data_IF_577262497160
#
_entry.id   IF_577262497160
#
_cell.length_a   1.000
_cell.length_b   1.000
_cell.length_c   1.000
_cell.angle_alpha   90.00
_cell.angle_beta   90.00
_cell.angle_gamma   90.00
#
_symmetry.space_group_name_H-M   'P 1'
#
loop_
_entity.id
_entity.type
_entity.pdbx_description
1 polymer ?
#
# COMPACT_ATOMS: atom_id res chain seq x y z
N UNK A 1 15.87 -2.47 34.85
CA UNK A 1 16.98 -4.32 34.79
C UNK A 1 15.42 -5.43 34.25
N UNK A 2 15.22 -5.66 33.16
CA UNK A 2 13.76 -6.65 32.57
C UNK A 2 14.44 -6.90 31.47
N UNK A 3 15.52 -6.35 30.41
CA UNK A 3 15.81 -6.39 29.23
C UNK A 3 16.63 -7.54 28.67
N UNK A 4 16.95 -9.19 29.94
CA UNK A 4 17.84 -9.61 29.65
C UNK A 4 17.50 -11.01 30.31
N UNK A 5 16.32 -11.70 30.33
CA UNK A 5 15.50 -12.97 30.99
C UNK A 5 15.94 -13.75 29.21
N UNK A 6 15.84 -13.53 28.69
CA UNK A 6 15.60 -14.03 26.95
C UNK A 6 16.91 -14.53 27.04
N UNK A 7 18.35 -14.05 27.33
CA UNK A 7 19.53 -14.40 27.08
C UNK A 7 20.36 -15.34 27.81
N UNK A 8 19.61 -15.48 29.18
CA UNK A 8 19.41 -16.52 30.14
C UNK A 8 19.28 -17.48 29.59
N UNK A 9 17.81 -17.72 29.31
CA UNK A 9 17.31 -18.80 29.26
C UNK A 9 17.73 -19.49 27.35
N UNK A 10 18.17 -18.51 26.55
CA UNK A 10 19.16 -18.75 25.29
C UNK A 10 20.76 -19.83 25.77
N UNK A 11 20.90 -19.18 27.37
CA UNK A 11 22.74 -20.08 27.60
C UNK A 11 21.69 -21.23 28.02
N UNK A 12 20.85 -21.55 28.85
CA UNK A 12 20.50 -22.47 29.76
C UNK A 12 20.18 -23.75 28.67
N UNK A 13 19.46 -23.35 27.61
CA UNK A 13 19.72 -23.86 26.48
C UNK A 13 20.63 -24.12 25.23
N UNK A 14 22.00 -25.05 25.85
CA UNK A 14 23.27 -24.80 24.57
C UNK A 14 22.41 -25.05 22.81
N UNK A 15 21.78 -23.66 22.67
CA UNK A 15 21.11 -23.72 21.10
C UNK A 15 22.37 -23.18 20.25
N UNK A 16 22.94 -24.43 19.58
CA UNK A 16 23.93 -23.98 18.57
C UNK A 16 22.64 -23.67 17.16
N UNK A 17 22.80 -22.35 17.23
CA UNK A 17 22.02 -21.46 15.81
C UNK A 17 22.25 -21.88 14.65
N UNK A 18 21.76 -22.96 14.08
CA UNK A 18 22.47 -23.61 13.16
C UNK A 18 21.96 -22.64 12.35
N UNK A 19 22.54 -21.47 11.22
CA UNK A 19 21.74 -20.92 10.02
C UNK A 19 22.45 -21.64 8.75
N UNK A 20 21.15 -21.79 8.32
CA UNK A 20 21.48 -22.70 7.06
C UNK A 20 20.71 -21.51 5.85
N UNK A 21 21.82 -20.90 5.23
CA UNK A 21 22.00 -19.79 4.19
C UNK A 21 20.51 -20.52 2.95
N UNK A 22 20.44 -21.48 2.64
CA UNK A 22 19.53 -22.26 2.06
C UNK A 22 17.71 -22.43 2.65
N UNK A 23 17.65 -21.84 3.88
CA UNK A 23 16.33 -22.23 4.26
C UNK A 23 16.24 -20.74 4.49
N UNK A 24 16.98 -20.00 5.13
CA UNK A 24 17.13 -18.41 5.08
C UNK A 24 16.37 -17.83 3.76
N UNK A 25 17.16 -18.23 2.65
CA UNK A 25 16.38 -17.73 1.23
C UNK A 25 14.61 -18.00 1.12
N UNK A 26 14.52 -19.32 1.55
CA UNK A 26 13.11 -19.77 1.02
C UNK A 26 11.97 -18.95 1.98
N UNK A 27 12.50 -18.34 3.09
CA UNK A 27 11.60 -17.63 3.97
C UNK A 27 11.69 -16.11 3.53
N UNK A 28 12.60 -15.47 3.09
CA UNK A 28 12.40 -14.08 2.38
C UNK A 28 12.03 -14.02 1.00
N UNK A 29 12.22 -15.12 0.31
CA UNK A 29 11.54 -15.42 -1.09
C UNK A 29 10.01 -15.34 -0.87
N UNK A 30 9.35 -16.24 0.15
CA UNK A 30 8.70 -16.37 0.37
C UNK A 30 7.55 -15.47 0.94
N UNK A 31 8.58 -14.16 1.94
CA UNK A 31 7.81 -13.04 2.08
C UNK A 31 8.33 -11.79 1.22
N UNK A 32 9.32 -12.04 0.30
CA UNK A 32 9.21 -10.92 -0.82
C UNK A 32 7.95 -10.90 -1.71
N UNK A 33 7.77 -12.00 -2.00
CA UNK A 33 6.54 -12.46 -3.17
C UNK A 33 5.13 -12.01 -2.51
N UNK A 34 4.64 -12.16 -1.00
CA UNK A 34 3.69 -11.23 -0.44
C UNK A 34 3.93 -9.70 -0.55
N UNK A 35 4.71 -9.65 -0.34
CA UNK A 35 5.25 -7.92 0.02
C UNK A 35 5.15 -7.55 -1.83
N UNK A 36 5.56 -8.03 -2.62
CA UNK A 36 5.21 -7.44 -4.49
C UNK A 36 3.94 -7.61 -4.32
N UNK A 37 2.86 -8.22 -4.36
CA UNK A 37 1.66 -8.06 -4.72
C UNK A 37 0.33 -6.93 -4.11
N UNK A 38 1.02 -7.00 -3.13
CA UNK A 38 0.03 -6.22 -2.33
C UNK A 38 0.44 -4.27 -2.83
N UNK A 39 2.02 -3.68 -3.52
CA UNK A 39 2.19 -2.48 -3.34
C UNK A 39 1.82 -2.56 -5.33
N UNK A 40 1.82 -3.93 -5.77
CA UNK A 40 1.12 -3.60 -7.92
C UNK A 40 -0.34 -3.36 -7.70
N UNK A 41 -1.07 -3.99 -6.17
CA UNK A 41 -2.71 -3.59 -6.38
C UNK A 41 -2.89 -2.22 -6.15
N UNK A 42 -2.14 -1.65 -5.14
CA UNK A 42 -1.73 -0.17 -5.06
C UNK A 42 -1.32 0.97 -5.93
N UNK A 43 -0.48 0.59 -6.68
CA UNK A 43 0.06 1.09 -7.99
C UNK A 43 -0.80 0.86 -9.16
N UNK A 44 -1.39 0.22 -9.12
CA UNK A 44 -2.74 -0.02 -10.60
C UNK A 44 -3.80 0.86 -10.36
N UNK A 45 -4.12 0.49 -8.95
CA UNK A 45 -5.49 1.19 -8.33
C UNK A 45 -5.19 2.75 -8.36
N UNK A 46 -4.15 3.45 -7.79
CA UNK A 46 -3.21 4.99 -8.33
C UNK A 46 -2.99 5.21 -9.51
N UNK A 47 -2.81 4.84 -10.86
CA UNK A 47 -2.90 4.77 -12.06
C UNK A 47 -4.54 5.08 -12.34
N UNK A 48 -5.15 4.00 -12.21
CA UNK A 48 -6.61 4.60 -12.76
C UNK A 48 -7.32 5.31 -12.09
N UNK A 49 -7.25 5.64 -10.69
CA UNK A 49 -7.86 7.21 -9.92
C UNK A 49 -7.16 8.11 -10.32
N UNK A 50 -6.15 7.99 -10.26
CA UNK A 50 -5.09 9.06 -10.70
C UNK A 50 -5.47 9.56 -12.20
N UNK A 51 -5.91 8.62 -13.25
CA UNK A 51 -6.48 9.35 -14.38
C UNK A 51 -7.97 8.90 -14.89
N UNK A 52 -8.51 8.60 -14.19
CA UNK A 52 -9.99 8.23 -14.40
C UNK A 52 -10.88 9.53 -13.37
N UNK A 53 -9.95 9.68 -12.38
CA UNK A 53 -10.94 10.95 -11.76
C UNK A 53 -10.86 12.17 -11.82
N UNK A 54 -9.84 12.76 -12.40
CA UNK A 54 -9.41 14.05 -13.23
C UNK A 54 -10.22 14.29 -14.53
N UNK A 55 -10.51 12.98 -15.36
CA UNK A 55 -10.86 13.33 -16.33
C UNK A 55 -12.55 13.21 -16.31
N UNK A 56 -12.95 12.63 -15.04
CA UNK A 56 -14.66 12.60 -14.45
C UNK A 56 -14.80 14.21 -13.88
N UNK A 57 -14.01 14.47 -13.74
CA UNK A 57 -14.34 15.92 -12.88
C UNK A 57 -14.70 16.74 -14.09
N UNK A 58 -13.73 16.77 -15.21
CA UNK A 58 -13.55 17.96 -16.09
C UNK A 58 -14.72 17.71 -16.54
N UNK A 59 -15.61 16.47 -17.32
CA UNK A 59 -16.84 15.93 -17.77
C UNK A 59 -17.80 16.72 -16.75
N UNK A 60 -17.76 16.48 -15.27
CA UNK A 60 -19.03 16.80 -14.70
C UNK A 60 -18.78 18.52 -14.83
N UNK A 61 -17.50 19.03 -14.56
CA UNK A 61 -17.83 20.31 -14.79
C UNK A 61 -18.25 21.40 -16.49
N UNK A 62 -18.02 20.60 -18.03
CA UNK A 62 -17.89 21.19 -18.39
C UNK A 62 -19.94 21.18 -18.71
N UNK A 63 -20.16 19.77 -18.21
CA UNK A 63 -21.29 19.50 -18.16
C UNK A 63 -22.68 20.74 -17.41
N UNK A 64 -21.90 21.17 -16.29
CA UNK A 64 -22.31 22.02 -15.51
C UNK A 64 -22.14 23.29 -16.09
N UNK A 65 -21.70 23.86 -16.85
CA UNK A 65 -21.38 25.16 -17.27
C UNK A 65 -21.95 24.98 -18.98
N UNK A 66 -23.40 24.25 -19.53
CA UNK A 66 -24.02 23.99 -20.43
C UNK A 66 -25.01 25.00 -20.30
N UNK A 67 -25.33 25.80 -20.89
CA UNK A 67 -26.15 26.94 -21.25
C UNK A 67 -28.00 26.35 -20.73
N UNK A 68 -28.24 25.41 -20.43
CA UNK A 68 -29.38 24.63 -20.20
C UNK A 68 -29.24 24.12 -18.56
N UNK A 69 -28.01 24.48 -18.14
CA UNK A 69 -28.44 24.16 -16.34
C UNK A 69 -27.88 25.50 -15.97
N UNK A 70 -27.33 26.35 -16.23
CA UNK A 70 -27.14 27.89 -16.38
C UNK A 70 -28.60 28.78 -16.11
N UNK A 71 -28.75 28.09 -14.66
CA UNK A 71 -29.85 29.56 -14.26
C UNK A 71 -29.22 30.45 -14.37
N UNK A 72 -29.89 32.08 -15.00
CA UNK A 72 -29.47 32.97 -14.56
C UNK A 72 -29.86 33.82 -13.83
N UNK A 73 -28.60 33.76 -12.84
CA UNK A 73 -29.25 34.74 -11.22
C UNK A 73 -29.34 35.83 -11.98
N UNK A 74 -30.64 36.12 -11.86
CA UNK A 74 -31.15 37.58 -12.36
C UNK A 74 -30.74 38.47 -10.75
N UNK A 75 -29.45 39.23 -11.42
CA UNK A 75 -28.97 40.30 -10.49
C UNK A 75 -29.87 41.71 -10.69
N UNK A 76 -30.55 41.60 -9.72
CA UNK A 76 -31.06 42.66 -9.76
C UNK A 76 -30.54 43.93 -8.66
#
# INVERSE_FOLDING_TARGET
MRECRWLELLSDYDCEIHYHPGKANIVDDALSRKERIKPLRVRALVMTIGLDLPRKILEAQIEAIKPENLKFEDVG
#
